data_IF_315223296750
#
_entry.id   IF_315223296750
#
_cell.length_a   1.000
_cell.length_b   1.000
_cell.length_c   1.000
_cell.angle_alpha   90.00
_cell.angle_beta   90.00
_cell.angle_gamma   90.00
#
_symmetry.space_group_name_H-M   'P 1'
#
loop_
_entity.id
_entity.type
_entity.pdbx_description
1 polymer ?
#
# COMPACT_ATOMS: atom_id res chain seq x y z
N UNK A 1 -30.40 -10.42 -26.42
CA UNK A 1 -29.55 -10.49 -25.27
C UNK A 1 -29.97 -9.65 -24.42
N UNK A 2 -30.40 -10.11 -22.97
CA UNK A 2 -30.52 -9.20 -22.23
C UNK A 2 -29.24 -7.79 -21.73
N UNK A 3 -29.60 -6.94 -21.41
CA UNK A 3 -28.46 -5.90 -20.86
C UNK A 3 -28.22 -6.13 -19.56
N UNK A 4 -27.40 -6.44 -19.48
CA UNK A 4 -26.79 -6.63 -17.93
C UNK A 4 -26.94 -5.27 -17.00
N UNK A 5 -27.42 -4.63 -17.78
CA UNK A 5 -27.51 -3.14 -16.27
C UNK A 5 -29.34 -2.98 -16.04
N UNK A 6 -29.87 -3.96 -17.18
CA UNK A 6 -31.19 -3.61 -16.63
C UNK A 6 -31.57 -4.31 -15.88
N UNK A 7 -31.17 -5.96 -15.50
CA UNK A 7 -30.99 -6.67 -14.86
C UNK A 7 -30.37 -6.45 -13.65
N UNK A 8 -29.84 -5.82 -13.56
CA UNK A 8 -29.24 -5.28 -11.94
C UNK A 8 -29.35 -4.28 -11.56
N UNK A 9 -30.29 -3.12 -12.39
CA UNK A 9 -31.38 -2.41 -11.74
C UNK A 9 -32.34 -2.88 -11.11
N UNK A 10 -33.50 -4.06 -12.07
CA UNK A 10 -34.24 -4.96 -11.40
C UNK A 10 -33.93 -4.96 -10.13
N UNK A 11 -32.90 -5.75 -9.79
CA UNK A 11 -32.49 -6.20 -8.51
C UNK A 11 -32.28 -5.43 -7.16
N UNK A 12 -31.62 -4.44 -7.69
CA UNK A 12 -31.49 -3.08 -6.73
C UNK A 12 -33.23 -2.68 -6.18
N UNK A 13 -34.08 -2.44 -7.35
CA UNK A 13 -35.34 -2.04 -7.41
C UNK A 13 -35.93 -2.37 -6.73
N UNK A 14 -35.97 -4.12 -6.41
CA UNK A 14 -36.75 -4.70 -5.42
C UNK A 14 -36.55 -5.19 -4.24
N UNK A 15 -35.33 -4.80 -3.97
CA UNK A 15 -34.97 -4.67 -2.12
C UNK A 15 -34.55 -3.19 -1.93
N UNK A 16 -35.15 -3.73 -0.43
CA UNK A 16 -35.28 -2.01 0.03
C UNK A 16 -34.04 -1.69 0.68
N UNK A 17 -33.02 -2.90 1.58
CA UNK A 17 -32.42 -2.20 2.02
C UNK A 17 -30.69 -2.01 1.03
N UNK A 18 -29.52 -1.36 1.36
CA UNK A 18 -28.75 -0.64 0.63
C UNK A 18 -27.65 -1.70 0.04
N UNK A 19 -27.46 -1.38 -1.12
CA UNK A 19 -26.24 -2.54 -1.82
C UNK A 19 -25.24 -2.19 -1.22
N UNK A 20 -24.43 -3.56 -1.44
CA UNK A 20 -23.34 -3.67 -0.97
C UNK A 20 -22.51 -3.46 -1.87
N UNK A 21 -20.83 -3.09 -2.34
CA UNK A 21 -20.23 -3.04 -3.62
C UNK A 21 -19.02 -3.61 -3.01
N UNK A 22 -18.31 -4.66 -3.25
CA UNK A 22 -17.50 -5.51 -3.10
C UNK A 22 -16.14 -4.81 -4.00
N UNK A 23 -15.13 -3.79 -4.11
CA UNK A 23 -14.21 -3.74 -5.23
C UNK A 23 -12.83 -4.01 -4.96
N UNK A 24 -12.32 -5.18 -5.86
CA UNK A 24 -10.97 -5.51 -5.37
C UNK A 24 -9.67 -4.74 -6.57
N UNK A 25 -8.51 -4.97 -5.84
CA UNK A 25 -7.53 -4.11 -6.25
C UNK A 25 -7.41 -4.15 -7.71
N UNK A 26 -7.64 -4.88 -8.26
CA UNK A 26 -7.69 -4.71 -10.02
C UNK A 26 -9.16 -3.15 -10.63
N UNK A 27 -10.03 -2.80 -9.75
CA UNK A 27 -10.21 -1.35 -10.15
C UNK A 27 -9.09 -0.13 -9.62
N UNK A 28 -8.69 -0.38 -8.70
CA UNK A 28 -7.41 0.83 -8.41
C UNK A 28 -6.66 0.76 -9.56
N UNK A 29 -5.83 -0.62 -10.03
CA UNK A 29 -5.18 -0.68 -10.66
C UNK A 29 -5.02 -0.20 -12.29
N UNK A 30 -6.88 -0.59 -12.79
CA UNK A 30 -7.32 0.10 -13.87
C UNK A 30 -7.80 1.38 -14.50
N UNK A 31 -7.99 2.04 -12.88
CA UNK A 31 -9.02 3.04 -13.20
C UNK A 31 -8.16 3.99 -12.08
N UNK A 32 -7.31 3.99 -10.65
CA UNK A 32 -7.04 4.88 -10.26
C UNK A 32 -5.02 4.88 -10.47
N UNK A 33 -5.00 3.95 -11.75
CA UNK A 33 -3.13 3.90 -12.11
C UNK A 33 -2.55 3.49 -10.89
N UNK A 34 -2.82 2.90 -9.99
CA UNK A 34 -2.31 2.79 -8.40
C UNK A 34 -1.17 1.63 -9.17
N UNK A 35 -0.03 1.41 -8.45
CA UNK A 35 0.67 0.46 -8.77
C UNK A 35 0.57 -1.52 -7.99
N UNK A 36 0.91 -2.15 -8.76
CA UNK A 36 0.75 -3.27 -7.99
C UNK A 36 1.41 -3.51 -6.61
N UNK A 37 1.63 -4.83 -5.87
CA UNK A 37 2.19 -5.15 -4.81
C UNK A 37 3.65 -4.76 -5.03
N UNK A 38 4.34 -5.25 -6.29
CA UNK A 38 5.41 -5.71 -5.96
C UNK A 38 6.05 -3.65 -6.12
N UNK A 39 5.61 -3.35 -7.49
CA UNK A 39 5.93 -1.63 -7.52
C UNK A 39 6.12 -1.05 -6.15
N UNK A 40 4.38 -1.23 -5.43
CA UNK A 40 4.74 -0.70 -4.48
C UNK A 40 5.52 -0.81 -3.30
N UNK A 41 6.18 -2.38 -3.19
CA UNK A 41 7.64 -2.30 -2.24
C UNK A 41 8.89 -1.70 -2.77
N UNK A 42 8.99 -1.60 -4.38
CA UNK A 42 9.80 -0.82 -5.34
C UNK A 42 9.96 0.57 -4.72
N UNK A 43 9.14 0.96 -4.51
CA UNK A 43 8.34 2.45 -4.51
C UNK A 43 8.87 2.70 -2.85
N UNK A 44 8.69 1.85 -2.11
CA UNK A 44 9.06 1.70 -0.37
C UNK A 44 10.98 1.77 -0.45
N UNK A 45 11.71 0.66 -0.82
CA UNK A 45 12.83 0.66 -0.88
C UNK A 45 13.17 1.38 -1.58
N UNK A 46 13.13 2.25 -2.47
CA UNK A 46 14.13 3.08 -2.99
C UNK A 46 14.58 4.19 -2.00
N UNK A 47 14.70 4.51 -1.21
CA UNK A 47 15.58 5.42 -0.49
C UNK A 47 16.44 4.48 0.50
N UNK A 48 16.39 3.31 0.44
CA UNK A 48 17.79 2.44 0.85
C UNK A 48 17.79 1.26 0.20
N UNK A 49 17.89 0.55 -0.35
CA UNK A 49 18.18 -0.62 -1.56
C UNK A 49 16.97 -0.88 -2.90
N UNK A 50 17.85 -1.62 -3.71
CA UNK A 50 16.96 -1.95 -4.45
C UNK A 50 15.92 -2.94 -4.26
N UNK A 51 14.77 -3.22 -4.54
CA UNK A 51 13.89 -3.75 -4.82
C UNK A 51 14.34 -5.49 -4.66
N UNK A 52 15.40 -6.01 -6.08
CA UNK A 52 15.96 -7.21 -6.46
C UNK A 52 16.66 -7.75 -5.37
N UNK A 53 17.43 -6.91 -4.42
CA UNK A 53 18.28 -7.25 -3.11
C UNK A 53 17.14 -8.06 -2.34
N UNK A 54 16.15 -7.22 -1.71
CA UNK A 54 15.04 -7.43 -1.10
C UNK A 54 14.37 -9.05 -1.35
N UNK A 55 14.00 -9.19 -2.60
CA UNK A 55 13.58 -10.28 -3.36
C UNK A 55 14.39 -11.44 -3.50
N UNK A 56 15.14 -11.21 -3.65
CA UNK A 56 16.69 -12.28 -3.54
C UNK A 56 16.40 -12.88 -1.86
N UNK A 57 16.77 -11.64 -1.32
CA UNK A 57 16.95 -11.79 0.40
C UNK A 57 15.51 -12.90 1.20
N UNK A 58 14.42 -12.51 0.19
CA UNK A 58 13.81 -13.47 0.80
C UNK A 58 13.01 -14.71 0.12
N UNK A 59 14.50 -15.26 -0.79
CA UNK A 59 13.47 -16.09 -2.11
C UNK A 59 12.40 -15.57 -2.64
N UNK A 60 12.05 -14.71 -2.95
CA UNK A 60 10.62 -14.10 -3.62
C UNK A 60 9.10 -14.68 -3.05
N UNK A 61 9.89 -14.10 -1.83
CA UNK A 61 8.73 -14.30 -0.77
C UNK A 61 8.05 -12.77 -0.89
N UNK A 62 7.01 -12.18 -1.12
CA UNK A 62 6.99 -10.77 -1.40
C UNK A 62 6.60 -10.13 0.52
N UNK A 63 5.84 -11.41 1.21
CA UNK A 63 5.33 -10.39 2.95
C UNK A 63 6.94 -10.51 3.40
N UNK A 64 7.74 -11.22 3.14
CA UNK A 64 9.17 -11.39 4.16
C UNK A 64 9.75 -10.40 3.39
N UNK A 65 9.82 -10.14 2.08
CA UNK A 65 10.75 -9.06 1.09
C UNK A 65 10.11 -7.81 2.45
N UNK A 66 8.73 -7.45 2.01
CA UNK A 66 8.10 -6.19 2.89
C UNK A 66 8.40 -6.11 4.42
N UNK A 67 8.50 -7.15 5.29
CA UNK A 67 9.03 -7.14 6.80
C UNK A 67 10.24 -6.46 6.72
N UNK A 68 11.46 -7.15 5.76
CA UNK A 68 13.33 -6.25 5.69
C UNK A 68 12.90 -5.24 4.96
N UNK A 69 11.71 -4.92 4.24
CA UNK A 69 11.60 -3.40 3.69
C UNK A 69 11.14 -2.61 5.04
N UNK A 70 10.52 -2.59 5.59
CA UNK A 70 9.68 -2.25 6.66
C UNK A 70 11.38 -1.87 7.84
N UNK A 71 11.83 -2.91 8.40
CA UNK A 71 12.89 -2.85 9.30
C UNK A 71 14.17 -1.91 8.73
N UNK A 72 14.79 -2.02 7.27
CA UNK A 72 15.63 -1.24 6.91
C UNK A 72 15.13 -0.09 6.53
N UNK A 73 14.11 0.38 6.11
CA UNK A 73 13.02 1.96 6.24
C UNK A 73 13.36 2.47 7.50
N UNK A 74 12.63 2.32 8.42
CA UNK A 74 12.59 2.26 9.66
C UNK A 74 13.87 2.84 10.16
N UNK A 75 15.14 2.48 9.87
CA UNK A 75 16.57 2.58 10.22
C UNK A 75 17.17 3.76 9.66
N UNK A 76 16.29 3.80 8.04
CA UNK A 76 16.88 4.90 7.42
C UNK A 76 15.68 6.08 7.35
N UNK A 77 15.08 6.21 7.97
CA UNK A 77 13.83 6.81 8.68
C UNK A 77 14.23 7.47 9.91
N UNK A 78 14.90 6.92 10.58
CA UNK A 78 15.56 7.47 12.09
C UNK A 78 16.99 8.19 12.03
N UNK A 79 17.70 7.85 10.47
CA UNK A 79 19.22 8.21 10.20
C UNK A 79 19.05 9.22 9.18
N UNK A 80 18.25 9.28 8.48
CA UNK A 80 18.47 9.76 7.27
C UNK A 80 17.93 11.39 7.43
N UNK A 81 18.58 13.03 7.46
CA UNK A 81 18.09 14.09 7.30
C UNK A 81 17.41 14.55 6.12
N UNK A 82 17.15 13.76 5.37
CA UNK A 82 16.02 13.92 4.22
C UNK A 82 14.15 13.45 5.23
N UNK A 83 14.53 12.76 6.71
CA UNK A 83 13.07 12.39 6.99
C UNK A 83 13.27 13.22 8.33
N UNK A 84 13.94 14.50 8.43
CA UNK A 84 14.20 15.33 10.07
C UNK A 84 12.81 15.98 10.18
N UNK A 85 11.71 16.66 9.02
CA UNK A 85 10.85 17.39 9.26
C UNK A 85 10.18 16.09 9.89
N UNK A 86 10.06 14.97 8.70
CA UNK A 86 8.93 13.94 9.62
C UNK A 86 9.00 13.57 11.15
N UNK A 87 10.29 13.15 11.37
CA UNK A 87 10.33 12.86 12.81
C UNK A 87 10.24 14.34 13.72
N UNK A 88 10.60 15.33 13.69
CA UNK A 88 10.07 16.35 14.49
C UNK A 88 8.71 15.91 14.79
N UNK A 89 7.48 16.08 13.93
CA UNK A 89 6.34 16.00 13.75
C UNK A 89 5.60 14.55 14.66
N UNK A 90 5.98 13.84 14.30
CA UNK A 90 5.60 12.50 14.40
C UNK A 90 6.62 11.32 15.12
N UNK A 91 7.58 11.66 15.47
CA UNK A 91 8.63 10.82 16.48
C UNK A 91 8.16 10.29 17.75
N UNK A 92 7.33 11.00 18.46
CA UNK A 92 6.53 10.61 19.54
C UNK A 92 5.25 9.96 19.34
N UNK A 93 4.39 9.54 18.31
CA UNK A 93 3.61 8.40 18.03
C UNK A 93 3.70 7.38 17.66
N UNK A 94 5.19 7.48 16.93
CA UNK A 94 6.04 5.63 16.38
C UNK A 94 6.26 5.20 17.77
N UNK A 95 5.58 3.27 17.66
CA UNK A 95 5.85 2.60 18.70
C UNK A 95 6.28 1.12 17.70
N UNK A 96 6.10 1.02 16.72
CA UNK A 96 6.60 -0.43 15.82
C UNK A 96 7.34 0.10 14.52
N UNK A 97 8.31 -0.83 14.34
CA UNK A 97 8.78 -0.83 12.67
C UNK A 97 8.39 -0.16 11.82
N UNK A 98 6.96 -0.69 11.45
CA UNK A 98 5.96 -0.64 10.13
C UNK A 98 5.60 0.84 10.02
N UNK A 99 5.94 1.93 11.07
CA UNK A 99 4.84 2.91 11.17
C UNK A 99 5.71 4.07 10.53
N UNK A 100 6.79 4.40 10.63
CA UNK A 100 7.75 4.93 9.73
C UNK A 100 7.26 4.69 7.88
N UNK A 101 7.13 3.85 7.56
CA UNK A 101 6.45 3.30 6.26
C UNK A 101 4.69 3.94 6.16
N UNK A 102 4.09 3.79 6.60
CA UNK A 102 2.91 4.18 7.12
C UNK A 102 2.78 5.69 6.92
N UNK A 103 3.73 6.36 7.86
CA UNK A 103 4.01 8.17 7.74
C UNK A 103 3.72 8.50 6.51
N UNK A 104 4.79 7.83 5.50
CA UNK A 104 5.00 8.20 3.99
C UNK A 104 3.71 8.37 3.31
N UNK A 105 2.70 7.53 3.54
CA UNK A 105 1.57 7.28 2.87
C UNK A 105 0.67 8.52 3.28
N UNK A 106 0.94 8.89 4.68
CA UNK A 106 -0.21 9.91 5.08
C UNK A 106 -0.14 11.23 4.89
N UNK A 107 1.38 11.56 4.07
CA UNK A 107 1.75 12.97 3.47
C UNK A 107 1.65 12.59 1.71
N UNK A 108 0.83 12.25 1.42
CA UNK A 108 1.00 11.89 -0.31
C UNK A 108 -0.70 12.37 -0.38
#
# INVERSE_FOLDING_TARGET
MTDVSAKLQEILDRHHAAPFLFIGSGFSRRYLGLEDWTGLLTRFCEPINKFGYYSAKADRDLPLAASYIADDYNEWWWKSDVTEDSRNEFSEKISNRADALKLKYLNI
#
